data_IF_667847560347
#
_entry.id   IF_667847560347
#
_cell.length_a   1.000
_cell.length_b   1.000
_cell.length_c   1.000
_cell.angle_alpha   90.00
_cell.angle_beta   90.00
_cell.angle_gamma   90.00
#
_symmetry.space_group_name_H-M   'P 1'
#
loop_
_entity.id
_entity.type
_entity.pdbx_description
1 polymer ?
#
# COMPACT_ATOMS: atom_id res chain seq x y z
N UNK A 1 20.17 19.32 -27.67
CA UNK A 1 19.07 18.23 -28.52
C UNK A 1 19.58 17.08 -27.67
N UNK A 2 19.49 16.75 -26.46
CA UNK A 2 19.75 15.51 -25.44
C UNK A 2 18.94 14.83 -24.78
N UNK A 3 17.71 15.97 -24.58
CA UNK A 3 17.11 15.05 -23.91
C UNK A 3 15.57 14.26 -24.44
N UNK A 4 15.43 14.55 -25.76
CA UNK A 4 14.72 13.97 -26.96
C UNK A 4 15.02 12.30 -26.83
N UNK A 5 16.33 12.08 -26.85
CA UNK A 5 16.79 10.45 -27.05
C UNK A 5 16.76 9.91 -25.69
N UNK A 6 16.64 10.16 -24.42
CA UNK A 6 16.66 10.18 -23.17
C UNK A 6 14.82 9.41 -23.18
N UNK A 7 14.31 10.34 -23.63
CA UNK A 7 12.44 10.19 -23.81
C UNK A 7 12.42 8.83 -24.69
N UNK A 8 12.72 8.70 -25.86
CA UNK A 8 12.62 7.72 -26.37
C UNK A 8 13.36 6.54 -26.19
N UNK A 9 14.27 6.30 -25.45
CA UNK A 9 15.13 5.29 -24.82
C UNK A 9 13.61 4.69 -23.86
N UNK A 10 13.23 5.30 -22.81
CA UNK A 10 11.97 4.76 -21.87
C UNK A 10 11.25 4.37 -22.55
N UNK A 11 10.57 5.15 -23.32
CA UNK A 11 9.43 4.57 -24.30
C UNK A 11 9.30 2.97 -25.08
N UNK A 12 10.91 2.79 -25.14
CA UNK A 12 11.60 1.71 -26.10
C UNK A 12 11.67 0.26 -24.72
N UNK A 13 12.37 0.99 -23.50
CA UNK A 13 11.94 -0.13 -22.32
C UNK A 13 10.60 -0.38 -22.56
N UNK A 14 9.94 0.59 -22.32
CA UNK A 14 8.23 -0.25 -21.62
C UNK A 14 7.94 -0.62 -22.59
N UNK A 15 8.67 -0.46 -23.94
CA UNK A 15 7.26 -1.92 -25.57
C UNK A 15 8.10 -3.03 -25.49
N UNK A 16 9.52 -3.01 -25.01
CA UNK A 16 9.89 -3.94 -25.07
C UNK A 16 9.77 -5.68 -24.13
N UNK A 17 9.62 -4.66 -23.04
CA UNK A 17 8.90 -5.50 -21.74
C UNK A 17 7.54 -6.24 -21.96
N UNK A 18 6.61 -6.07 -22.86
CA UNK A 18 5.62 -6.53 -23.29
C UNK A 18 5.09 -7.46 -24.58
N UNK A 19 6.49 -7.64 -24.63
CA UNK A 19 6.84 -9.01 -26.12
C UNK A 19 6.99 -10.18 -25.27
N UNK A 20 7.36 -10.71 -24.21
CA UNK A 20 7.83 -11.74 -23.52
C UNK A 20 7.18 -11.91 -22.20
N UNK A 21 5.61 -12.47 -22.39
CA UNK A 21 4.57 -13.67 -22.16
C UNK A 21 3.60 -13.48 -22.75
N UNK A 22 3.02 -13.99 -23.72
CA UNK A 22 1.25 -13.80 -23.68
C UNK A 22 0.44 -14.75 -22.38
N UNK A 23 1.46 -14.78 -21.36
CA UNK A 23 0.04 -15.20 -20.46
C UNK A 23 -0.63 -14.33 -19.84
N UNK A 24 -1.57 -14.68 -19.94
CA UNK A 24 -3.20 -13.82 -19.49
C UNK A 24 -2.81 -13.35 -17.91
N UNK A 25 -2.60 -11.82 -18.22
CA UNK A 25 -1.87 -11.44 -16.74
C UNK A 25 -3.20 -11.73 -15.94
N UNK A 26 -3.24 -12.42 -14.88
CA UNK A 26 -4.09 -13.16 -13.83
C UNK A 26 -4.84 -11.94 -13.54
N UNK A 27 -6.35 -11.98 -13.42
CA UNK A 27 -6.97 -11.19 -13.13
C UNK A 27 -6.89 -10.99 -11.29
N UNK A 28 -6.32 -11.89 -11.06
CA UNK A 28 -6.51 -11.66 -9.49
C UNK A 28 -5.17 -10.49 -9.00
N UNK A 29 -4.29 -10.85 -9.79
CA UNK A 29 -3.01 -9.69 -9.80
C UNK A 29 -3.38 -8.39 -10.51
N UNK A 30 -4.43 -8.32 -11.56
CA UNK A 30 -4.82 -6.92 -11.55
C UNK A 30 -5.98 -6.26 -10.44
N UNK A 31 -6.86 -7.05 -9.85
CA UNK A 31 -7.29 -6.68 -8.83
C UNK A 31 -6.50 -6.18 -8.06
N UNK A 32 -5.38 -6.90 -7.60
CA UNK A 32 -4.66 -6.47 -6.34
C UNK A 32 -3.98 -5.63 -6.76
N UNK A 33 -3.64 -4.94 -8.13
CA UNK A 33 -2.58 -3.66 -8.86
C UNK A 33 -3.22 -2.79 -8.19
N UNK A 34 -5.10 -2.89 -8.55
CA UNK A 34 -6.32 -1.68 -8.29
C UNK A 34 -6.17 -1.61 -6.93
N UNK A 35 -6.33 -2.58 -6.00
CA UNK A 35 -6.82 -2.62 -4.64
C UNK A 35 -5.42 -1.27 -4.03
N UNK A 36 -3.74 -1.44 -4.53
CA UNK A 36 -2.80 -1.62 -4.10
C UNK A 36 -3.16 0.20 -4.30
N UNK A 37 -3.36 1.03 -5.74
CA UNK A 37 -3.86 2.11 -6.02
C UNK A 37 -4.95 2.95 -5.61
N UNK A 38 -6.07 2.28 -5.02
CA UNK A 38 -7.34 2.70 -4.16
C UNK A 38 -6.23 2.79 -2.49
N UNK A 39 -5.31 1.86 -2.31
CA UNK A 39 -4.82 1.74 -0.47
C UNK A 39 -4.27 3.10 -0.97
N UNK A 40 -3.27 3.68 -2.20
CA UNK A 40 -2.56 4.22 -2.20
C UNK A 40 -2.98 5.56 -1.52
N UNK A 41 -4.17 6.02 -2.06
CA UNK A 41 -5.20 7.36 -2.27
C UNK A 41 -5.58 7.28 -0.32
N UNK A 42 -5.64 6.01 0.08
CA UNK A 42 -5.93 6.41 1.57
C UNK A 42 -4.83 6.50 2.73
N UNK A 43 -3.81 5.57 2.40
CA UNK A 43 -2.62 5.88 2.93
C UNK A 43 -1.76 7.13 3.16
N UNK A 44 -2.41 7.96 2.03
CA UNK A 44 -2.38 9.56 1.87
C UNK A 44 -3.09 10.49 2.89
N UNK A 45 -4.35 10.26 2.60
CA UNK A 45 -5.03 10.19 3.57
C UNK A 45 -5.04 10.34 5.03
N UNK A 46 -4.79 9.14 5.61
CA UNK A 46 -4.38 8.77 6.67
C UNK A 46 -2.64 9.96 6.75
N UNK A 47 -2.14 9.75 6.02
CA UNK A 47 -0.82 10.70 6.61
C UNK A 47 -0.88 12.19 6.43
N UNK A 48 -1.86 12.53 5.66
CA UNK A 48 -2.27 14.03 6.42
C UNK A 48 -2.95 14.31 7.44
N UNK A 49 -3.98 13.46 7.77
CA UNK A 49 -4.50 13.29 8.86
C UNK A 49 -3.64 13.11 10.39
N UNK A 50 -2.88 12.05 9.98
CA UNK A 50 -1.87 11.80 10.99
C UNK A 50 -1.15 12.53 11.45
N UNK A 51 -0.24 13.98 10.42
CA UNK A 51 0.04 14.86 10.45
C UNK A 51 -0.53 16.04 11.43
N UNK A 52 -2.28 15.90 11.00
CA UNK A 52 -3.04 17.02 12.16
C UNK A 52 -2.92 17.08 13.45
N UNK A 53 -3.35 15.34 13.44
CA UNK A 53 -2.96 14.57 14.94
C UNK A 53 -2.01 14.69 15.54
N UNK A 54 -1.22 14.72 14.76
CA UNK A 54 0.56 15.01 15.67
C UNK A 54 0.83 16.14 16.09
N UNK A 55 0.35 17.25 15.68
CA UNK A 55 0.31 18.67 16.15
C UNK A 55 -0.71 18.82 16.73
N UNK A 56 -1.83 18.24 16.50
CA UNK A 56 -2.70 18.85 17.94
C UNK A 56 -3.91 17.23 17.95
N UNK A 57 -3.28 16.56 19.21
CA UNK A 57 -3.73 15.10 19.49
C UNK A 57 -5.09 15.05 20.69
N UNK A 58 -5.85 16.84 20.51
CA UNK A 58 -6.91 17.02 20.89
C UNK A 58 -7.95 17.39 19.14
N UNK A 59 -7.53 16.80 18.27
CA UNK A 59 -8.01 17.42 16.86
C UNK A 59 -9.18 16.18 16.34
N UNK A 60 -10.20 15.97 17.19
CA UNK A 60 -11.53 15.06 17.01
C UNK A 60 -11.87 15.28 15.31
N UNK A 61 -11.34 16.04 14.33
CA UNK A 61 -11.47 15.91 12.63
C UNK A 61 -10.50 15.24 12.40
N UNK A 62 -9.14 15.31 12.45
CA UNK A 62 -8.38 14.69 12.39
C UNK A 62 -8.28 13.13 13.07
N UNK A 63 -8.65 12.43 13.82
CA UNK A 63 -9.22 11.59 14.98
C UNK A 63 -10.29 11.01 13.85
N UNK A 64 -11.38 11.78 13.98
CA UNK A 64 -12.30 10.90 13.02
C UNK A 64 -11.84 10.23 11.80
N UNK A 65 -11.05 11.60 11.43
CA UNK A 65 -10.71 10.93 9.24
C UNK A 65 -9.92 9.92 9.60
N UNK A 66 -8.89 9.51 10.40
CA UNK A 66 -8.27 8.48 10.55
C UNK A 66 -9.01 7.00 11.11
N UNK A 67 -10.01 6.95 11.86
CA UNK A 67 -10.55 6.41 12.07
C UNK A 67 -11.44 5.65 10.91
N UNK A 68 -11.92 6.67 10.17
CA UNK A 68 -12.89 6.54 8.80
C UNK A 68 -12.09 5.87 7.36
N UNK A 69 -10.97 6.55 7.42
CA UNK A 69 -9.98 6.16 6.48
C UNK A 69 -9.52 4.40 6.68
N UNK A 70 -9.37 4.43 8.26
CA UNK A 70 -8.45 2.94 8.31
C UNK A 70 -9.67 2.73 7.80
N UNK A 71 -10.89 2.53 8.35
CA UNK A 71 -11.91 1.17 8.06
C UNK A 71 -12.09 0.97 6.49
N UNK A 72 -11.89 2.07 5.80
CA UNK A 72 -12.27 1.97 4.49
C UNK A 72 -10.52 1.30 4.13
N UNK A 73 -9.55 1.58 4.71
CA UNK A 73 -8.11 0.43 3.97
C UNK A 73 -8.75 -1.10 4.57
N UNK A 74 -8.86 -1.14 5.29
CA UNK A 74 -9.26 -2.88 5.97
C UNK A 74 -9.72 -3.41 4.81
N UNK A 75 -11.66 -2.70 3.93
CA UNK A 75 -12.19 -3.05 3.25
C UNK A 75 -11.48 -4.01 2.10
N UNK A 76 -10.22 -3.52 1.95
CA UNK A 76 -9.35 -3.52 0.86
C UNK A 76 -8.65 -4.84 1.09
N UNK A 77 -8.43 -5.50 2.32
CA UNK A 77 -7.77 -6.32 2.61
C UNK A 77 -7.94 -7.57 2.33
N UNK A 78 -9.56 -7.82 1.67
CA UNK A 78 -10.13 -9.08 1.03
C UNK A 78 -9.77 -9.43 -0.35
N UNK A 79 -9.51 -8.20 -0.91
CA UNK A 79 -8.66 -8.69 -2.43
C UNK A 79 -7.32 -9.53 -2.09
N UNK A 80 -6.34 -9.38 -0.49
CA UNK A 80 -5.69 -10.47 -0.40
C UNK A 80 -5.45 -11.22 0.36
N UNK A 81 -6.85 -12.03 0.06
CA UNK A 81 -7.33 -12.91 1.27
C UNK A 81 -6.65 -14.06 0.73
N UNK A 82 -6.40 -15.26 1.27
CA UNK A 82 -5.94 -16.78 0.79
C UNK A 82 -6.82 -17.25 -0.13
N UNK A 83 -8.25 -16.84 -0.31
CA UNK A 83 -9.05 -17.70 -1.03
C UNK A 83 -8.31 -17.29 -2.58
N UNK A 84 -8.65 -15.72 -2.64
CA UNK A 84 -8.34 -14.89 -3.89
C UNK A 84 -6.85 -15.01 -4.47
N UNK A 85 -5.57 -15.44 -3.49
CA UNK A 85 -4.47 -15.16 -3.98
C UNK A 85 -4.20 -16.88 -4.11
N UNK A 86 -5.18 -17.76 -3.89
CA UNK A 86 -4.43 -18.93 -3.94
C UNK A 86 -4.24 -19.65 -5.30
N UNK A 87 -4.60 -18.73 -6.47
CA UNK A 87 -4.14 -19.31 -7.50
C UNK A 87 -3.02 -18.50 -8.02
N UNK A 88 -2.22 -17.97 -7.64
CA UNK A 88 -0.93 -17.07 -7.59
C UNK A 88 0.64 -18.55 -7.03
N UNK A 89 1.75 -18.86 -7.65
CA UNK A 89 2.21 -19.66 -7.54
C UNK A 89 2.38 -19.76 -5.89
N UNK A 90 3.13 -20.44 -5.58
CA UNK A 90 3.38 -20.23 -3.76
C UNK A 90 4.32 -19.42 -3.09
N UNK A 91 5.44 -19.32 -4.25
CA UNK A 91 6.11 -18.18 -3.66
C UNK A 91 5.89 -17.11 -3.49
N UNK A 92 5.09 -16.65 -4.79
CA UNK A 92 4.46 -15.48 -4.90
C UNK A 92 3.05 -15.31 -3.79
N UNK A 93 2.50 -16.69 -3.36
CA UNK A 93 1.23 -16.64 -2.19
C UNK A 93 2.42 -16.02 -1.21
N UNK A 94 3.21 -16.67 -0.85
CA UNK A 94 4.36 -16.45 0.16
C UNK A 94 4.58 -14.82 0.64
N UNK A 95 5.34 -14.55 -0.65
CA UNK A 95 5.54 -12.82 -0.30
C UNK A 95 4.67 -12.61 -0.10
N UNK A 96 3.34 -12.46 -0.70
CA UNK A 96 2.43 -11.52 -0.55
C UNK A 96 1.63 -11.22 0.88
N UNK A 97 1.44 -12.55 1.50
CA UNK A 97 1.14 -12.90 2.65
C UNK A 97 2.65 -12.00 3.68
N UNK A 98 3.18 -12.22 3.90
CA UNK A 98 4.10 -11.87 4.24
C UNK A 98 3.88 -10.27 4.36
N UNK A 99 3.94 -9.67 3.18
CA UNK A 99 3.93 -8.23 3.11
C UNK A 99 2.88 -7.88 3.92
N UNK A 100 1.61 -8.46 3.79
CA UNK A 100 0.07 -8.51 4.06
C UNK A 100 0.29 -7.69 5.76
N UNK A 101 0.55 -9.28 6.30
CA UNK A 101 1.11 -9.55 7.48
C UNK A 101 1.90 -8.20 7.90
N UNK A 102 3.26 -8.04 7.34
CA UNK A 102 3.82 -6.42 7.97
C UNK A 102 2.82 -5.79 7.79
N UNK A 103 2.04 -5.01 6.97
CA UNK A 103 1.62 -3.86 6.55
C UNK A 103 0.09 -3.84 7.38
N UNK A 104 -0.20 -5.41 8.22
CA UNK A 104 -1.48 -5.40 8.81
C UNK A 104 -0.38 -4.79 10.51
N UNK A 105 0.41 -5.43 10.76
CA UNK A 105 1.22 -5.25 12.13
C UNK A 105 1.56 -3.91 12.63
N UNK A 106 2.31 -3.36 10.67
CA UNK A 106 2.45 -1.70 11.04
C UNK A 106 1.22 -0.85 11.78
N UNK A 107 -0.15 -1.26 10.82
CA UNK A 107 -0.90 -0.34 11.53
C UNK A 107 -1.61 -0.46 12.73
N UNK A 108 -2.07 -1.74 13.05
CA UNK A 108 -2.23 -2.32 14.76
C UNK A 108 -1.19 -1.12 15.39
N UNK A 109 0.38 -1.44 15.55
CA UNK A 109 0.89 -0.56 16.08
C UNK A 109 0.66 0.68 16.07
N UNK A 110 0.39 1.52 14.70
CA UNK A 110 0.25 2.97 14.82
C UNK A 110 -1.26 3.15 15.36
N UNK A 111 -2.44 2.25 15.30
CA UNK A 111 -3.76 2.13 15.88
C UNK A 111 -3.03 3.02 17.31
N UNK A 112 -2.57 1.48 18.01
CA UNK A 112 -2.08 1.79 19.06
C UNK A 112 -1.70 2.98 19.74
N UNK A 113 -0.70 3.61 18.84
CA UNK A 113 -0.15 4.89 19.05
C UNK A 113 -1.16 5.90 19.05
N UNK A 114 -1.84 6.08 18.05
CA UNK A 114 -3.24 7.01 18.00
C UNK A 114 -4.43 6.74 19.45
N UNK A 115 -4.74 5.31 19.63
CA UNK A 115 -5.29 5.57 21.33
C UNK A 115 -4.98 6.15 22.35
N UNK A 116 -3.23 5.62 22.32
CA UNK A 116 -2.30 6.18 23.71
C UNK A 116 -2.00 8.46 23.42
N UNK A 117 -2.64 8.54 22.29
CA UNK A 117 -2.16 9.72 21.68
C UNK A 117 -0.43 10.28 21.56
N UNK A 118 -0.07 9.60 21.66
CA UNK A 118 1.37 9.85 22.03
C UNK A 118 1.90 10.07 20.42
N UNK A 119 1.96 11.94 20.20
CA UNK A 119 2.73 12.12 19.17
C UNK A 119 3.41 11.81 18.68
N UNK A 120 5.03 11.34 19.69
CA UNK A 120 6.27 11.15 19.19
C UNK A 120 6.10 9.75 18.32
N UNK A 121 4.98 8.91 19.01
CA UNK A 121 4.98 7.14 18.63
C UNK A 121 3.84 7.54 17.54
N UNK A 122 3.34 8.37 17.23
CA UNK A 122 2.27 8.57 15.79
C UNK A 122 3.16 8.59 15.18
N UNK A 123 4.08 9.49 14.62
CA UNK A 123 5.09 9.67 13.82
C UNK A 123 5.77 8.70 13.52
N UNK A 124 6.50 8.04 14.33
CA UNK A 124 7.32 6.97 14.48
C UNK A 124 6.96 5.55 13.60
N UNK A 125 5.23 5.12 14.37
CA UNK A 125 4.88 3.89 13.59
C UNK A 125 4.04 3.88 12.24
N UNK A 126 3.54 5.43 12.26
CA UNK A 126 3.33 5.46 10.50
C UNK A 126 4.33 5.98 9.58
N UNK A 127 5.45 5.99 9.95
CA UNK A 127 6.46 5.73 9.03
C UNK A 127 6.65 4.22 8.75
N UNK A 128 6.69 3.41 9.57
CA UNK A 128 6.43 1.72 9.74
C UNK A 128 4.93 1.35 8.52
N UNK A 129 4.11 2.00 9.01
CA UNK A 129 2.84 1.79 7.77
C UNK A 129 2.83 2.18 6.66
N UNK A 130 3.93 3.77 6.24
CA UNK A 130 4.16 3.84 5.05
C UNK A 130 4.94 2.73 3.90
N UNK A 131 6.10 2.39 4.80
CA UNK A 131 7.39 1.36 4.13
C UNK A 131 6.40 0.08 4.10
N UNK A 132 5.40 -0.43 5.27
CA UNK A 132 5.39 -1.63 4.65
C UNK A 132 4.16 -1.64 3.99
N UNK A 133 3.24 -0.14 3.62
CA UNK A 133 2.20 -0.40 2.38
C UNK A 133 3.38 -0.04 0.95
N UNK A 134 4.58 0.24 0.53
CA UNK A 134 5.41 0.47 -0.32
C UNK A 134 6.15 -0.85 -0.33
N UNK A 135 6.29 -1.93 0.52
CA UNK A 135 6.97 -3.36 0.52
C UNK A 135 5.83 -3.91 -0.45
N UNK A 136 4.69 -4.25 0.37
CA UNK A 136 3.50 -4.83 -0.20
C UNK A 136 2.77 -4.49 -2.04
N UNK A 137 2.91 -2.84 -1.95
CA UNK A 137 3.00 -2.38 -3.23
C UNK A 137 3.80 -2.79 -4.60
N UNK A 138 5.18 -2.68 -3.69
CA UNK A 138 6.37 -3.57 -4.39
C UNK A 138 6.47 -5.12 -5.37
N UNK A 139 5.91 -5.79 -4.37
CA UNK A 139 5.34 -6.98 -4.22
C UNK A 139 4.47 -7.40 -5.17
N UNK A 140 2.89 -6.83 -5.02
CA UNK A 140 1.97 -6.90 -5.96
C UNK A 140 2.72 -6.27 -8.03
N UNK A 141 3.13 -5.09 -7.80
CA UNK A 141 3.47 -5.07 -8.62
C UNK A 141 4.57 -5.75 -9.69
N UNK A 142 5.12 -6.66 -8.76
CA UNK A 142 6.34 -7.59 -9.10
C UNK A 142 5.43 -9.26 -9.47
N UNK A 143 4.65 -8.97 -9.18
CA UNK A 143 4.08 -10.75 -9.54
C UNK A 143 3.75 -10.63 -11.09
#
# INVERSE_FOLDING_TARGET
MKFLLLSLFLCILVTASTAQTTTTRSPVIAEMQLAIGKMLMLVRDLSAANSAFTKDTGDQTALNTLYTTSEELYQLFSVFSSAKISTLSLGSRDRVNQAMSSFRNSLTAWETAMDQRSATELARTFKEVENAFLMLGGVVFSL
#
